data_IF_140114933762
#
_entry.id   IF_140114933762
#
_cell.length_a   1.000
_cell.length_b   1.000
_cell.length_c   1.000
_cell.angle_alpha   90.00
_cell.angle_beta   90.00
_cell.angle_gamma   90.00
#
_symmetry.space_group_name_H-M   'P 1'
#
loop_
_entity.id
_entity.type
_entity.pdbx_description
1 polymer ?
#
# COMPACT_ATOMS: atom_id res chain seq x y z
N UNK A 1 13.16 -0.01 42.69
CA UNK A 1 11.51 0.14 42.18
C UNK A 1 11.52 -1.35 41.14
N UNK A 2 12.78 -2.50 41.14
CA UNK A 2 12.34 -3.35 40.35
C UNK A 2 12.31 -5.15 41.59
N UNK A 3 12.04 -4.32 43.30
CA UNK A 3 11.69 -5.66 43.99
C UNK A 3 10.50 -5.67 44.32
N UNK A 4 9.05 -5.07 43.84
CA UNK A 4 7.87 -4.83 44.68
C UNK A 4 7.55 -6.10 43.22
N UNK A 5 7.98 -5.87 41.83
CA UNK A 5 7.29 -7.01 40.47
C UNK A 5 7.63 -8.63 40.87
N UNK A 6 8.55 -8.97 41.68
CA UNK A 6 8.91 -10.42 41.92
C UNK A 6 8.11 -10.69 42.82
N UNK A 7 7.23 -9.63 43.58
CA UNK A 7 6.56 -10.28 44.96
C UNK A 7 5.77 -10.75 44.52
N UNK A 8 4.84 -10.03 43.35
CA UNK A 8 3.46 -10.25 42.89
C UNK A 8 2.92 -11.02 41.95
N UNK A 9 4.18 -12.32 41.35
CA UNK A 9 3.99 -12.92 39.92
C UNK A 9 4.37 -14.31 40.22
N UNK A 10 4.27 -14.34 42.07
CA UNK A 10 4.45 -16.00 43.16
C UNK A 10 3.01 -16.73 43.23
N UNK A 11 2.22 -17.03 41.62
CA UNK A 11 1.58 -18.01 42.06
C UNK A 11 1.57 -19.53 42.44
N UNK A 12 1.09 -19.64 43.65
CA UNK A 12 1.10 -20.89 44.11
C UNK A 12 1.00 -21.94 42.91
N UNK A 13 1.81 -22.89 42.21
CA UNK A 13 1.50 -23.91 41.56
C UNK A 13 0.22 -25.02 42.95
N UNK A 14 -0.26 -25.18 42.14
CA UNK A 14 -1.36 -26.01 42.49
C UNK A 14 -1.05 -27.46 41.87
N UNK A 15 -0.69 -28.14 42.53
CA UNK A 15 -0.66 -29.37 41.88
C UNK A 15 -1.96 -30.59 41.27
N UNK A 16 -2.56 -29.67 40.23
CA UNK A 16 -3.89 -30.07 39.07
C UNK A 16 -2.65 -31.34 38.76
N UNK A 17 -3.37 -32.87 39.22
CA UNK A 17 -2.81 -33.93 38.74
C UNK A 17 -3.08 -33.99 36.79
N UNK A 18 -2.84 -35.03 36.18
CA UNK A 18 -3.41 -34.98 34.91
C UNK A 18 -4.68 -34.72 34.27
N UNK A 19 -5.27 -33.91 34.04
CA UNK A 19 -6.66 -33.50 33.58
C UNK A 19 -6.62 -34.20 31.88
N UNK A 20 -6.19 -35.36 31.47
CA UNK A 20 -6.01 -35.38 30.00
C UNK A 20 -7.09 -36.33 30.14
N UNK A 21 -8.76 -35.68 29.65
CA UNK A 21 -9.79 -36.34 29.10
C UNK A 21 -9.52 -36.13 27.24
N UNK A 22 -9.46 -37.47 27.26
CA UNK A 22 -9.70 -37.36 25.57
C UNK A 22 -10.43 -36.50 24.66
N UNK A 23 -11.54 -35.91 25.17
CA UNK A 23 -12.32 -35.02 25.47
C UNK A 23 -11.55 -33.78 25.00
N UNK A 24 -10.44 -33.36 25.31
CA UNK A 24 -9.74 -31.87 25.36
C UNK A 24 -8.96 -32.25 23.81
N UNK A 25 -8.50 -33.11 23.57
CA UNK A 25 -8.10 -33.47 21.80
C UNK A 25 -8.41 -33.57 20.89
N UNK A 26 -10.01 -34.55 21.08
CA UNK A 26 -11.31 -34.48 19.96
C UNK A 26 -11.60 -33.05 19.60
N UNK A 27 -12.10 -32.22 20.79
CA UNK A 27 -11.83 -30.81 20.90
C UNK A 27 -11.53 -29.89 20.29
N UNK A 28 -9.68 -30.10 19.99
CA UNK A 28 -8.84 -29.61 19.45
C UNK A 28 -8.71 -29.60 17.71
N UNK A 29 -9.08 -31.25 18.14
CA UNK A 29 -9.12 -31.71 16.06
C UNK A 29 -10.42 -31.15 15.70
N UNK A 30 -11.39 -30.74 15.86
CA UNK A 30 -12.47 -30.40 15.40
C UNK A 30 -12.67 -29.03 15.67
N UNK A 31 -11.41 -28.11 16.00
CA UNK A 31 -11.54 -26.27 15.43
C UNK A 31 -10.51 -26.27 14.81
N UNK A 32 -9.63 -27.27 13.85
CA UNK A 32 -9.39 -27.18 12.39
C UNK A 32 -10.26 -25.91 11.59
N UNK A 33 -9.82 -24.29 11.18
CA UNK A 33 -10.69 -24.11 11.84
C UNK A 33 -11.54 -23.33 10.92
N UNK A 34 -12.88 -22.92 11.34
CA UNK A 34 -13.88 -23.11 10.46
C UNK A 34 -13.52 -21.65 10.57
N UNK A 35 -13.33 -20.28 10.77
CA UNK A 35 -13.19 -19.39 11.25
C UNK A 35 -11.93 -18.78 9.92
N UNK A 36 -11.22 -19.85 9.61
CA UNK A 36 -10.76 -19.18 8.22
C UNK A 36 -11.69 -18.85 7.09
N UNK A 37 -12.16 -17.72 6.82
CA UNK A 37 -12.99 -17.49 5.02
C UNK A 37 -12.20 -18.36 4.50
N UNK A 38 -12.59 -19.81 3.16
CA UNK A 38 -12.27 -19.93 2.06
C UNK A 38 -12.27 -18.86 1.49
N UNK A 39 -10.80 -19.03 0.69
CA UNK A 39 -10.79 -17.91 -0.01
C UNK A 39 -11.66 -17.26 -0.91
N UNK A 40 -11.94 -16.02 -0.54
CA UNK A 40 -12.90 -15.31 -0.83
C UNK A 40 -13.28 -15.20 -2.68
N UNK A 41 -13.66 -15.75 -3.63
CA UNK A 41 -13.89 -15.31 -5.28
C UNK A 41 -14.55 -14.34 -5.05
N UNK A 42 -14.85 -13.43 -4.65
CA UNK A 42 -15.24 -11.98 -4.72
C UNK A 42 -14.36 -10.84 -5.04
N UNK A 43 -12.95 -11.34 -5.09
CA UNK A 43 -12.23 -10.55 -5.28
C UNK A 43 -10.92 -11.52 -6.66
N UNK A 44 -11.94 -11.09 -7.28
CA UNK A 44 -11.06 -11.70 -9.30
C UNK A 44 -10.00 -10.79 -9.15
N UNK A 45 -9.97 -9.39 -8.34
CA UNK A 45 -9.30 -8.15 -8.62
C UNK A 45 -7.72 -8.81 -8.68
N UNK A 46 -7.13 -8.77 -9.76
CA UNK A 46 -5.74 -9.72 -9.47
C UNK A 46 -4.79 -8.87 -8.56
N UNK A 47 -3.70 -9.58 -7.49
CA UNK A 47 -2.71 -8.96 -6.91
C UNK A 47 -1.91 -7.81 -7.61
N UNK A 48 -1.76 -7.58 -8.56
CA UNK A 48 -1.10 -6.37 -9.56
C UNK A 48 -2.00 -5.27 -9.33
N UNK A 49 -3.43 -5.33 -9.33
CA UNK A 49 -4.39 -4.51 -9.91
C UNK A 49 -4.65 -3.65 -7.89
N UNK A 50 -4.24 -4.36 -6.76
CA UNK A 50 -3.72 -4.22 -5.19
C UNK A 50 -2.70 -3.48 -5.29
N UNK A 51 -1.46 -3.99 -6.01
CA UNK A 51 -0.48 -3.05 -5.81
C UNK A 51 -0.27 -2.52 -6.71
N UNK A 52 -1.18 -1.56 -7.57
CA UNK A 52 -1.07 0.02 -8.30
C UNK A 52 -0.70 0.28 -7.17
N UNK A 53 0.14 0.95 -7.41
CA UNK A 53 0.77 2.35 -6.47
C UNK A 53 -0.17 3.55 -7.27
N UNK A 54 -1.14 4.15 -6.63
CA UNK A 54 -1.71 5.33 -6.76
C UNK A 54 -0.93 6.35 -6.80
N UNK A 55 -0.98 6.94 -7.81
CA UNK A 55 0.19 8.19 -7.69
C UNK A 55 -0.55 9.46 -6.66
N UNK A 56 0.52 9.87 -5.67
CA UNK A 56 0.23 10.93 -5.34
C UNK A 56 -0.21 12.06 -6.28
N UNK A 57 -0.95 13.07 -5.31
CA UNK A 57 -1.27 14.05 -6.01
C UNK A 57 -0.63 15.00 -6.31
N UNK A 58 0.66 15.09 -5.74
CA UNK A 58 2.31 15.95 -5.76
C UNK A 58 2.75 15.59 -7.05
N UNK A 59 2.35 13.68 -7.47
CA UNK A 59 3.19 13.02 -8.79
C UNK A 59 2.23 13.71 -9.84
N UNK A 60 1.25 13.48 -9.29
CA UNK A 60 -0.09 14.26 -10.70
C UNK A 60 0.04 15.36 -11.24
N UNK A 61 0.82 16.43 -10.13
CA UNK A 61 0.54 17.64 -10.58
C UNK A 61 1.86 17.93 -10.90
N UNK A 62 3.12 17.31 -10.61
CA UNK A 62 4.30 17.70 -11.65
C UNK A 62 4.39 17.25 -12.79
N UNK A 63 3.51 16.06 -13.23
CA UNK A 63 3.40 15.19 -14.54
C UNK A 63 2.96 16.44 -15.54
N UNK A 64 1.82 16.61 -14.67
CA UNK A 64 0.73 18.19 -15.70
C UNK A 64 1.73 18.99 -15.68
N UNK A 65 2.46 19.90 -14.74
CA UNK A 65 3.58 21.06 -15.03
C UNK A 65 4.47 20.81 -15.93
N UNK A 66 4.94 19.45 -16.18
CA UNK A 66 6.36 19.10 -16.96
C UNK A 66 5.63 19.12 -18.31
N UNK A 67 4.42 18.24 -18.44
CA UNK A 67 3.87 18.35 -20.15
C UNK A 67 3.56 19.77 -20.69
N UNK A 68 2.59 20.57 -19.41
CA UNK A 68 2.36 22.34 -19.84
C UNK A 68 3.64 23.10 -20.41
N UNK A 69 4.70 22.84 -19.71
CA UNK A 69 6.13 23.31 -19.83
C UNK A 69 6.45 23.01 -21.53
N UNK A 70 6.36 22.09 -21.95
CA UNK A 70 7.15 21.20 -23.35
C UNK A 70 6.12 21.86 -24.16
N UNK A 71 4.61 21.89 -23.81
CA UNK A 71 3.46 22.77 -24.90
C UNK A 71 3.90 23.91 -24.90
N UNK A 72 4.70 24.46 -23.92
CA UNK A 72 4.81 26.40 -23.70
C UNK A 72 6.33 26.28 -24.92
N UNK A 73 7.47 26.08 -24.83
CA UNK A 73 8.78 25.68 -25.20
C UNK A 73 8.41 25.07 -26.55
N UNK A 74 7.56 24.24 -27.02
CA UNK A 74 6.77 24.30 -28.51
C UNK A 74 6.77 25.39 -29.37
N UNK A 75 5.34 26.00 -28.50
CA UNK A 75 5.18 26.96 -28.93
C UNK A 75 5.87 28.83 -28.93
N UNK A 76 6.82 28.42 -27.98
CA UNK A 76 7.72 29.59 -28.54
C UNK A 76 8.94 29.45 -29.01
N UNK A 77 9.48 28.39 -29.76
CA UNK A 77 10.20 27.62 -30.79
C UNK A 77 9.35 28.48 -32.13
N UNK A 78 8.08 27.63 -32.32
CA UNK A 78 7.18 27.97 -33.56
C UNK A 78 6.92 29.84 -33.57
N UNK A 79 7.24 30.18 -32.71
CA UNK A 79 6.69 31.74 -32.69
C UNK A 79 8.44 32.43 -33.35
N UNK A 80 9.25 32.05 -32.72
CA UNK A 80 10.13 32.46 -32.92
C UNK A 80 10.68 31.50 -34.39
N UNK A 81 10.54 30.76 -35.26
CA UNK A 81 10.48 30.38 -36.15
C UNK A 81 9.61 31.81 -37.10
N UNK A 82 8.34 31.82 -36.57
CA UNK A 82 7.55 32.93 -37.36
C UNK A 82 7.75 33.75 -37.72
N UNK A 83 8.88 34.91 -36.78
CA UNK A 83 9.28 35.58 -36.05
C UNK A 83 10.25 36.13 -37.39
N UNK A 84 11.28 34.90 -37.25
CA UNK A 84 12.50 35.29 -38.80
C UNK A 84 12.08 35.23 -39.75
N UNK A 85 10.78 34.60 -40.01
CA UNK A 85 10.77 34.44 -41.25
C UNK A 85 9.83 35.29 -41.79
N UNK A 86 8.68 36.18 -41.24
CA UNK A 86 8.36 37.66 -41.49
C UNK A 86 9.11 38.81 -41.47
N UNK A 87 10.65 38.00 -40.54
CA UNK A 87 11.80 39.28 -40.82
C UNK A 87 12.02 39.20 -42.48
N UNK A 88 12.51 38.04 -42.99
CA UNK A 88 13.30 37.86 -44.18
C UNK A 88 12.07 38.00 -45.51
N UNK A 89 10.62 38.06 -44.91
CA UNK A 89 9.89 38.36 -45.94
C UNK A 89 9.75 40.43 -46.21
N UNK A 90 10.40 40.98 -44.93
CA UNK A 90 10.53 42.58 -45.31
C UNK A 90 11.42 43.06 -45.88
N UNK A 91 12.34 42.57 -46.21
CA UNK A 91 14.12 42.90 -46.55
C UNK A 91 13.65 43.36 -48.45
N UNK A 92 12.67 43.38 -49.17
CA UNK A 92 12.24 43.36 -50.75
C UNK A 92 11.87 44.70 -50.62
#
# INVERSE_FOLDING_TARGET
MASVWNETHRMKGLAVGPMTTSEYGEWWVKRINDNVPGPSQKNNQSIEEHLRVIPSELEIIKQNFERRNAELEKKIEQMEEQKLNLRLDVDV
#
